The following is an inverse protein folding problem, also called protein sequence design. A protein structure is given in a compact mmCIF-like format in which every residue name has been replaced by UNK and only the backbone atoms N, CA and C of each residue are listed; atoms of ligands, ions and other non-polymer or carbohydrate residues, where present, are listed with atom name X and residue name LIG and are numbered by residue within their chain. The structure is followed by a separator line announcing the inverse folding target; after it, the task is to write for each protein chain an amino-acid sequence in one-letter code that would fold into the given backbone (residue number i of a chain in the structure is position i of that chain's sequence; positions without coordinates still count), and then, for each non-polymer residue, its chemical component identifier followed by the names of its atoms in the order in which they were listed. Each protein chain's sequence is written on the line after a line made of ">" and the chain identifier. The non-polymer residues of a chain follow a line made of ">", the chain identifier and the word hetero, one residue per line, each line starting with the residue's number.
data_IF_222974375231
#
_entry.id   IF_222974375231
#
_cell.length_a   1.000
_cell.length_b   1.000
_cell.length_c   1.000
_cell.angle_alpha   90.00
_cell.angle_beta   90.00
_cell.angle_gamma   90.00
#
_symmetry.space_group_name_H-M   'P 1'
#
loop_
_entity.id
_entity.type
_entity.pdbx_description
1 polymer ?
#
# COMPACT_ATOMS: atom_id res chain seq x y z
N UNK A 1 11.56 16.51 -9.89
CA UNK A 1 12.03 16.02 -10.80
C UNK A 1 11.45 16.44 -12.06
N UNK A 2 13.08 16.70 -12.61
CA UNK A 2 12.26 17.61 -13.84
C UNK A 2 12.49 16.73 -14.97
N UNK A 3 12.34 17.85 -16.32
CA UNK A 3 11.78 17.40 -17.67
C UNK A 3 12.55 15.99 -18.27
N UNK A 4 13.59 16.32 -17.55
CA UNK A 4 14.81 15.34 -18.24
C UNK A 4 15.06 14.21 -17.77
N UNK A 5 14.85 13.91 -16.53
CA UNK A 5 14.75 13.02 -15.53
C UNK A 5 13.66 12.18 -15.77
N UNK A 6 12.62 12.52 -16.05
CA UNK A 6 11.29 12.27 -16.28
C UNK A 6 11.25 11.24 -17.53
N UNK A 7 11.81 11.70 -19.01
CA UNK A 7 11.82 11.19 -19.76
C UNK A 7 13.06 10.32 -20.13
N UNK A 8 14.02 10.18 -19.20
CA UNK A 8 14.74 9.57 -18.83
C UNK A 8 14.58 7.85 -18.58
N UNK A 9 13.90 7.95 -17.14
CA UNK A 9 12.67 6.97 -16.29
C UNK A 9 12.10 6.31 -17.47
N UNK A 10 11.35 7.28 -18.14
CA UNK A 10 10.22 6.91 -19.07
C UNK A 10 10.66 6.04 -20.45
N UNK A 11 12.28 6.17 -20.50
CA UNK A 11 12.75 5.35 -21.81
C UNK A 11 13.62 4.28 -21.11
N UNK A 12 13.56 4.24 -19.79
CA UNK A 12 14.00 2.69 -18.86
C UNK A 12 12.92 2.36 -18.47
N UNK A 13 11.90 2.62 -18.12
CA UNK A 13 10.36 2.34 -17.78
C UNK A 13 9.58 2.01 -18.59
N UNK A 14 9.06 2.29 -19.89
CA UNK A 14 8.33 2.22 -20.71
C UNK A 14 6.63 2.16 -20.26
N UNK A 15 6.96 1.01 -19.52
CA UNK A 15 5.24 0.33 -18.79
C UNK A 15 4.63 1.48 -17.59
N UNK A 16 5.30 2.47 -17.33
CA UNK A 16 5.11 3.34 -16.32
C UNK A 16 4.74 4.90 -16.93
N UNK A 17 4.83 4.94 -18.14
CA UNK A 17 4.22 5.83 -19.07
C UNK A 17 2.61 5.12 -19.47
N UNK A 18 2.63 4.33 -19.71
CA UNK A 18 1.70 3.77 -20.33
C UNK A 18 0.31 3.85 -19.65
N UNK A 19 -0.48 4.59 -19.67
CA UNK A 19 -1.74 4.89 -19.01
C UNK A 19 -3.27 4.70 -20.56
N UNK A 20 -3.84 3.72 -20.15
CA UNK A 20 -5.28 3.15 -21.03
C UNK A 20 -5.84 4.46 -21.03
N UNK A 21 -6.13 5.49 -21.85
CA UNK A 21 -7.11 6.60 -22.08
C UNK A 21 -8.78 6.00 -22.23
N UNK A 22 -9.09 4.85 -22.32
CA UNK A 22 -10.82 4.59 -21.87
C UNK A 22 -11.08 3.51 -21.32
N UNK A 23 -12.37 3.76 -20.67
CA UNK A 23 -12.98 3.09 -20.13
C UNK A 23 -12.34 2.84 -18.67
N UNK A 24 -11.92 3.74 -17.87
CA UNK A 24 -11.29 3.12 -16.91
C UNK A 24 -11.47 3.85 -15.31
N UNK A 25 -11.42 3.16 -14.91
CA UNK A 25 -11.71 3.65 -13.04
C UNK A 25 -10.73 3.28 -11.99
N UNK A 26 -11.01 3.44 -10.25
CA UNK A 26 -9.96 3.73 -9.97
C UNK A 26 -9.52 1.50 -9.21
N UNK A 27 -10.16 0.82 -10.04
CA UNK A 27 -9.66 -0.57 -10.37
C UNK A 27 -8.86 -0.60 -11.24
N UNK A 28 -8.67 0.02 -12.77
CA UNK A 28 -7.55 -0.05 -13.68
C UNK A 28 -7.18 0.22 -12.60
N UNK A 29 -6.15 1.27 -12.17
CA UNK A 29 -4.68 1.08 -11.52
C UNK A 29 -4.30 0.73 -10.62
N UNK A 30 -4.80 -0.60 -10.26
CA UNK A 30 -4.47 -1.51 -8.90
C UNK A 30 -5.48 -0.88 -7.73
N UNK A 31 -5.10 -2.21 -6.78
CA UNK A 31 -5.30 -1.47 -5.56
C UNK A 31 -3.74 -2.14 -4.98
N UNK A 32 -3.62 -1.19 -4.18
CA UNK A 32 -2.52 -1.70 -3.01
C UNK A 32 -2.91 -1.70 -1.40
N UNK A 33 -2.83 -2.95 -1.20
CA UNK A 33 -2.62 -3.17 0.53
C UNK A 33 -1.42 -2.83 1.13
N UNK A 34 -0.87 -1.82 1.98
CA UNK A 34 0.05 -1.39 2.86
C UNK A 34 -0.21 -1.98 4.14
N UNK A 35 0.78 -2.99 4.55
CA UNK A 35 0.70 -3.30 6.29
C UNK A 35 2.21 -2.99 6.81
N UNK A 36 1.78 -2.21 8.43
CA UNK A 36 2.70 -1.78 8.61
C UNK A 36 1.87 -0.98 10.21
N UNK A 37 2.71 -0.12 10.85
CA UNK A 37 2.08 1.01 11.94
C UNK A 37 1.61 -0.42 13.11
N UNK A 38 2.99 -0.51 14.18
CA UNK A 38 2.64 -0.29 15.46
C UNK A 38 2.44 0.84 15.92
N UNK A 39 2.06 -0.02 17.79
CA UNK A 39 1.80 1.39 18.37
C UNK A 39 2.98 2.78 18.51
N UNK A 40 2.27 4.10 17.71
CA UNK A 40 3.06 5.30 17.89
C UNK A 40 3.78 5.29 16.66
N UNK A 41 3.81 4.27 15.83
CA UNK A 41 4.28 4.02 14.40
C UNK A 41 3.23 5.00 13.13
N UNK A 42 2.09 5.16 13.25
CA UNK A 42 0.56 5.61 12.33
C UNK A 42 1.56 6.39 11.24
N UNK A 43 2.73 7.40 11.63
CA UNK A 43 2.59 8.22 10.69
C UNK A 43 3.73 7.70 9.25
N UNK A 44 4.45 6.42 9.50
CA UNK A 44 5.16 5.36 8.36
C UNK A 44 3.92 5.26 7.02
N UNK A 45 2.73 4.59 7.89
CA UNK A 45 2.19 3.73 7.09
C UNK A 45 1.50 4.39 6.40
N UNK A 46 0.64 6.06 7.05
CA UNK A 46 0.07 6.99 6.38
C UNK A 46 0.86 7.88 5.01
N UNK A 47 2.49 7.77 5.34
CA UNK A 47 3.58 8.32 4.05
C UNK A 47 3.94 7.68 3.67
N UNK A 48 3.80 6.47 3.49
CA UNK A 48 3.79 4.94 2.65
C UNK A 48 2.43 5.17 1.63
N UNK A 49 1.44 5.52 2.19
CA UNK A 49 0.08 5.31 1.71
C UNK A 49 -0.49 6.73 0.49
N UNK A 50 0.06 7.77 1.04
CA UNK A 50 0.19 9.33 0.44
C UNK A 50 1.24 9.14 -0.35
N UNK A 51 2.35 8.41 -0.55
CA UNK A 51 3.13 8.25 -1.62
C UNK A 51 2.29 7.36 -2.65
N UNK A 52 1.84 6.27 -2.68
CA UNK A 52 1.29 5.56 -3.36
C UNK A 52 -0.03 5.92 -4.04
N UNK A 53 -0.62 6.63 -3.46
CA UNK A 53 -1.81 7.55 -3.97
C UNK A 53 -0.95 8.66 -5.50
N UNK A 54 -0.10 9.29 -5.16
CA UNK A 54 0.72 10.18 -5.84
C UNK A 54 1.40 9.47 -6.90
N UNK A 55 2.08 8.06 -6.49
CA UNK A 55 2.21 7.15 -8.02
C UNK A 55 1.63 6.99 -8.71
N UNK A 56 0.17 7.33 -8.70
CA UNK A 56 -1.64 6.44 -9.42
C UNK A 56 -2.23 5.19 -8.93
N UNK A 57 -1.70 4.96 -7.41
CA UNK A 57 -2.65 3.61 -7.71
C UNK A 57 -3.87 4.36 -7.50
N UNK A 58 -4.83 3.22 -8.05
CA UNK A 58 -6.23 3.32 -8.01
C UNK A 58 -6.85 3.48 -6.73
N UNK A 59 -6.41 2.69 -5.86
CA UNK A 59 -7.00 2.16 -4.48
C UNK A 59 -5.73 1.96 -3.53
N UNK A 60 -5.98 2.47 -2.23
CA UNK A 60 -4.73 2.45 -1.26
C UNK A 60 -5.69 1.75 -0.22
N UNK A 61 -4.85 0.73 0.58
CA UNK A 61 -5.78 0.33 1.97
C UNK A 61 -4.41 0.56 2.92
N UNK A 62 -4.41 0.94 3.89
CA UNK A 62 -3.61 1.00 5.08
C UNK A 62 -4.32 0.15 6.08
N UNK A 63 -3.31 -1.26 6.58
CA UNK A 63 -3.40 -2.13 7.18
C UNK A 63 -3.19 -1.80 8.52
N UNK A 64 -3.23 -1.26 9.75
CA UNK A 64 -2.59 -1.16 10.76
C UNK A 64 -2.68 -2.20 12.20
N UNK A 65 -1.08 -2.71 11.98
CA UNK A 65 -0.89 -3.70 12.95
C UNK A 65 -0.74 -3.75 14.65
N UNK A 66 -2.27 -3.23 14.90
CA UNK A 66 -2.92 -3.04 15.84
C UNK A 66 -4.04 -3.45 16.07
N UNK A 67 -4.64 -4.27 17.41
CA UNK A 67 -6.07 -4.22 17.33
C UNK A 67 -7.27 -3.45 16.79
N UNK A 68 -7.27 -2.50 16.94
CA UNK A 68 -8.08 -1.21 16.41
C UNK A 68 -7.61 0.20 16.00
N UNK A 69 -7.96 0.48 14.93
CA UNK A 69 -7.72 1.47 14.25
C UNK A 69 -7.27 2.61 14.92
N UNK A 70 -6.07 3.48 15.21
CA UNK A 70 -5.62 4.46 16.19
C UNK A 70 -6.48 5.43 15.77
N UNK A 71 -7.14 5.66 14.26
CA UNK A 71 -7.76 6.87 13.79
C UNK A 71 -9.09 6.60 12.87
N UNK A 72 -10.12 7.19 13.06
CA UNK A 72 -11.14 6.81 12.05
C UNK A 72 -11.02 6.87 10.44
N UNK A 73 -9.86 8.13 10.64
CA UNK A 73 -9.36 8.73 8.68
C UNK A 73 -8.67 9.76 9.32
N UNK A 74 -8.04 10.03 7.92
CA UNK A 74 -6.30 11.02 7.84
C UNK A 74 -6.86 12.15 6.87
N UNK A 75 -7.10 13.49 7.67
CA UNK A 75 -7.89 14.23 7.23
C UNK A 75 -7.19 14.92 5.72
N UNK A 76 -5.67 14.81 6.04
CA UNK A 76 -4.80 15.41 4.66
C UNK A 76 -4.70 14.42 3.55
N UNK A 77 -5.41 13.10 3.88
CA UNK A 77 -5.65 11.78 2.67
C UNK A 77 -6.57 11.26 2.94
N UNK A 78 -7.69 11.57 2.85
CA UNK A 78 -9.15 10.96 3.20
C UNK A 78 -9.78 9.84 1.69
N UNK A 79 -8.75 9.83 1.14
CA UNK A 79 -8.77 8.97 0.30
C UNK A 79 -8.50 7.21 0.37
N UNK A 80 -7.45 7.18 1.86
CA UNK A 80 -6.31 6.46 2.09
C UNK A 80 -7.81 5.29 2.82
N UNK A 81 -7.80 4.34 2.41
CA UNK A 81 -8.64 3.54 3.32
C UNK A 81 -8.50 2.88 4.57
N UNK A 82 -9.04 2.66 5.59
CA UNK A 82 -8.08 2.36 6.98
C UNK A 82 -8.91 0.90 7.29
N UNK A 83 -7.64 -0.14 7.66
CA UNK A 83 -8.42 -0.91 8.25
C UNK A 83 -7.38 -1.72 9.02
N UNK A 84 -7.97 -2.60 10.23
CA UNK A 84 -6.74 -3.31 11.01
C UNK A 84 -6.23 -4.99 9.64
N UNK A 85 -4.55 -4.79 10.45
CA UNK A 85 -4.13 -5.60 9.20
C UNK A 85 -4.44 -6.60 9.29
N UNK A 86 -5.40 -7.27 9.88
CA UNK A 86 -5.97 -8.48 9.91
C UNK A 86 -7.05 -8.46 9.09
N UNK A 87 -7.99 -7.94 9.31
CA UNK A 87 -9.31 -7.65 8.36
C UNK A 87 -8.62 -7.33 7.07
N UNK A 88 -7.20 -6.32 7.17
CA UNK A 88 -7.08 -5.87 5.50
C UNK A 88 -6.63 -7.39 4.74
N UNK A 89 -6.30 -8.56 5.15
CA UNK A 89 -5.70 -9.85 5.14
C UNK A 89 -6.62 -10.51 4.10
N UNK A 90 -7.95 -10.43 4.24
CA UNK A 90 -9.07 -10.95 3.85
C UNK A 90 -9.64 -10.23 2.67
N UNK A 91 -8.81 -8.85 2.64
CA UNK A 91 -9.72 -8.02 1.31
C UNK A 91 -9.29 -8.73 0.38
N UNK A 92 -10.14 -8.91 -1.08
CA UNK A 92 -10.24 -9.39 -2.07
C UNK A 92 -10.08 -8.58 -3.10
N UNK A 93 -9.11 -8.86 -4.39
CA UNK A 93 -8.98 -8.04 -5.11
C UNK A 93 -7.52 -6.74 -4.84
N UNK A 94 -6.51 -7.26 -4.35
CA UNK A 94 -5.29 -6.83 -3.89
C UNK A 94 -4.36 -6.79 -4.92
N UNK A 95 -4.10 -5.83 -6.01
CA UNK A 95 -2.86 -6.12 -7.12
C UNK A 95 -1.39 -6.25 -6.82
N UNK A 96 -1.14 -5.77 -5.07
CA UNK A 96 0.28 -5.42 -4.84
C UNK A 96 0.24 -5.04 -3.34
N UNK A 97 1.41 -5.93 -2.46
CA UNK A 97 1.39 -5.98 -1.31
C UNK A 97 2.86 -4.53 -0.60
N UNK A 98 2.59 -3.97 0.01
CA UNK A 98 3.47 -3.77 1.27
C UNK A 98 3.72 -3.50 2.45
N UNK A 99 4.40 -4.39 3.04
CA UNK A 99 4.53 -5.03 4.15
C UNK A 99 5.67 -4.31 4.95
N UNK A 100 5.41 -3.83 6.08
CA UNK A 100 7.02 -3.26 7.51
C UNK A 100 6.84 -2.22 7.36
N UNK A 101 5.77 -1.00 6.76
CA UNK A 101 6.06 0.48 7.35
C UNK A 101 5.78 0.67 8.94
N UNK A 102 6.63 0.84 9.23
CA UNK A 102 6.77 1.34 10.83
C UNK A 102 5.79 0.03 11.58
N UNK A 103 6.14 -1.41 10.90
CA UNK A 103 5.78 -2.82 11.38
C UNK A 103 6.28 -2.95 12.64
N UNK A 104 7.54 -2.39 13.21
CA UNK A 104 8.20 -2.77 14.52
C UNK A 104 8.58 -4.04 14.22
N UNK A 105 9.40 -4.42 15.78
CA UNK A 105 10.12 -5.56 15.78
C UNK A 105 9.17 -6.15 17.52
N UNK A 106 8.05 -5.95 17.70
CA UNK A 106 6.98 -6.63 18.13
C UNK A 106 7.32 -8.37 17.93
N UNK A 107 6.33 -9.45 19.05
CA UNK A 107 6.26 -10.17 18.80
C UNK A 107 4.74 -11.01 17.74
N UNK A 108 4.03 -9.69 18.45
CA UNK A 108 2.69 -8.95 17.42
C UNK A 108 2.85 -9.14 16.08
N UNK A 109 4.25 -8.48 15.80
CA UNK A 109 4.33 -8.11 14.37
C UNK A 109 5.28 -9.63 13.63
N UNK A 110 6.11 -9.97 14.02
CA UNK A 110 6.45 -10.88 13.74
C UNK A 110 5.63 -12.35 13.27
N UNK A 111 4.24 -12.12 14.08
CA UNK A 111 3.20 -13.10 14.01
C UNK A 111 2.75 -12.38 13.19
N UNK A 112 2.52 -11.43 12.64
CA UNK A 112 1.42 -11.17 11.41
C UNK A 112 2.29 -11.11 10.11
N UNK A 113 3.57 -10.85 10.14
CA UNK A 113 4.37 -11.03 8.92
C UNK A 113 4.37 -12.53 8.73
N UNK A 114 4.60 -13.66 9.21
CA UNK A 114 4.57 -14.62 8.89
C UNK A 114 3.26 -15.33 8.73
N UNK A 115 2.09 -14.59 9.11
CA UNK A 115 0.88 -14.99 8.73
C UNK A 115 0.74 -14.60 7.05
N UNK A 116 1.18 -13.39 6.83
CA UNK A 116 1.52 -12.80 5.32
C UNK A 116 2.10 -13.38 4.22
N UNK A 117 3.39 -13.77 4.77
CA UNK A 117 4.03 -14.39 4.39
C UNK A 117 3.59 -16.14 3.86
N UNK A 118 2.78 -16.86 4.71
CA UNK A 118 2.07 -18.17 4.53
C UNK A 118 1.13 -17.99 3.59
N UNK A 119 0.55 -17.01 3.71
CA UNK A 119 -0.65 -16.39 2.70
C UNK A 119 -0.36 -15.84 1.43
N UNK A 120 0.62 -15.70 1.19
CA UNK A 120 1.28 -15.25 0.22
C UNK A 120 1.60 -15.98 -1.14
N UNK A 121 0.55 -15.21 -2.15
CA UNK A 121 0.35 -15.34 -3.69
C UNK A 121 1.59 -14.94 -4.02
N UNK A 122 2.13 -15.92 -5.07
CA UNK A 122 3.11 -15.66 -6.31
C UNK A 122 2.55 -14.98 -6.71
N UNK A 123 1.58 -14.98 -7.69
CA UNK A 123 0.85 -14.19 -8.76
C UNK A 123 1.01 -12.56 -8.65
N UNK A 124 0.75 -12.13 -7.37
CA UNK A 124 0.64 -10.67 -6.72
C UNK A 124 2.03 -10.34 -6.08
N UNK A 125 2.56 -9.13 -6.53
CA UNK A 125 3.32 -8.52 -6.03
C UNK A 125 3.99 -8.32 -4.75
N UNK A 126 4.58 -8.76 -4.11
CA UNK A 126 5.07 -8.17 -2.70
C UNK A 126 6.47 -7.05 -2.36
N UNK A 127 6.33 -6.36 -1.50
CA UNK A 127 7.17 -5.78 -0.90
C UNK A 127 7.50 -5.71 0.76
N UNK A 128 8.61 -6.27 1.31
CA UNK A 128 8.77 -6.40 2.49
C UNK A 128 9.86 -5.33 3.69
#
# INVERSE_FOLDING_TARGET
>A
MNREQLLQAISHYPALAQRNMGNTHKGTFGTLAIIGSSEGMSGAIVLAGKSALKAGCGKVFLGFAQPQLPLPFIDSAPELMLQTAITLLEQPQISAWAIGCGLGLSSDSEQLLTTVLAQRNEKIPYVF
#
